data_IF_739146556559
#
_entry.id   IF_739146556559
#
_cell.length_a   1.000
_cell.length_b   1.000
_cell.length_c   1.000
_cell.angle_alpha   90.00
_cell.angle_beta   90.00
_cell.angle_gamma   90.00
#
_symmetry.space_group_name_H-M   'P 1'
#
loop_
_entity.id
_entity.type
_entity.pdbx_description
1 polymer ?
#
# COMPACT_ATOMS: atom_id res chain seq x y z
N UNK A 1 -24.58 -17.16 0.41
CA UNK A 1 -23.32 -15.75 0.40
C UNK A 1 -22.29 -15.69 -0.66
N UNK A 2 -22.63 -15.21 -1.77
CA UNK A 2 -22.27 -15.80 -3.18
C UNK A 2 -20.83 -15.02 -3.13
N UNK A 3 -19.73 -15.97 -2.87
CA UNK A 3 -18.46 -15.07 -2.99
C UNK A 3 -18.40 -14.63 -4.44
N UNK A 4 -18.53 -13.46 -4.63
CA UNK A 4 -18.15 -12.75 -5.94
C UNK A 4 -16.73 -13.15 -6.52
N UNK A 5 -16.93 -14.08 -7.00
CA UNK A 5 -15.59 -14.70 -8.44
C UNK A 5 -15.75 -14.14 -8.82
N UNK A 6 -15.84 -12.59 -8.89
CA UNK A 6 -15.53 -11.41 -10.13
C UNK A 6 -13.92 -11.41 -9.21
N UNK A 7 -13.19 -11.26 -10.60
CA UNK A 7 -11.51 -11.07 -10.41
C UNK A 7 -10.85 -12.22 -10.38
N UNK A 8 -11.26 -13.75 -9.93
CA UNK A 8 -10.26 -14.96 -9.82
C UNK A 8 -9.64 -15.38 -10.90
N UNK A 9 -9.68 -14.74 -11.71
CA UNK A 9 -9.35 -15.71 -13.51
C UNK A 9 -8.81 -14.18 -14.11
N UNK A 10 -8.62 -13.36 -13.84
CA UNK A 10 -8.24 -12.07 -14.29
C UNK A 10 -7.13 -12.01 -14.45
N UNK A 11 -6.19 -11.99 -15.32
CA UNK A 11 -4.53 -11.95 -15.67
C UNK A 11 -4.03 -10.97 -14.91
N UNK A 12 -4.31 -9.54 -14.47
CA UNK A 12 -4.27 -8.40 -14.14
C UNK A 12 -3.96 -8.11 -13.03
N UNK A 13 -5.03 -9.32 -11.90
CA UNK A 13 -5.13 -9.50 -10.66
C UNK A 13 -4.89 -10.42 -10.31
N UNK A 14 -4.47 -11.75 -11.10
CA UNK A 14 -3.11 -12.67 -11.01
C UNK A 14 -1.51 -11.95 -10.73
N UNK A 15 -0.94 -11.11 -11.40
CA UNK A 15 -0.09 -10.38 -10.94
C UNK A 15 0.02 -9.54 -10.65
N UNK A 16 -1.09 -9.07 -9.87
CA UNK A 16 -1.23 -7.67 -8.49
C UNK A 16 -1.45 -8.49 -7.27
N UNK A 17 -1.52 -10.06 -7.32
CA UNK A 17 -1.36 -11.07 -6.58
C UNK A 17 -0.34 -11.56 -6.56
N UNK A 18 0.46 -11.97 -7.22
CA UNK A 18 2.04 -12.40 -7.61
C UNK A 18 2.77 -10.99 -6.76
N UNK A 19 3.07 -9.85 -7.24
CA UNK A 19 3.39 -8.44 -6.75
C UNK A 19 3.31 -8.61 -5.47
N UNK A 20 1.72 -8.38 -4.90
CA UNK A 20 1.61 -8.37 -3.59
C UNK A 20 2.37 -9.57 -2.97
N UNK A 21 2.26 -10.88 -3.32
CA UNK A 21 2.71 -11.71 -2.35
C UNK A 21 4.62 -11.73 -2.17
N UNK A 22 4.76 -11.07 -3.13
CA UNK A 22 6.64 -10.93 -3.41
C UNK A 22 6.83 -9.60 -2.14
N UNK A 23 5.79 -8.67 -2.11
CA UNK A 23 6.28 -7.14 -1.45
C UNK A 23 6.01 -7.42 -0.02
N UNK A 24 5.36 -8.84 0.30
CA UNK A 24 4.93 -9.29 1.39
C UNK A 24 5.92 -9.98 2.48
N UNK A 25 6.82 -10.77 1.59
CA UNK A 25 7.92 -11.27 1.67
C UNK A 25 9.45 -11.12 2.13
N UNK A 26 9.27 -9.84 1.48
CA UNK A 26 10.38 -8.92 1.72
C UNK A 26 10.24 -8.32 2.93
N UNK A 27 8.71 -7.48 3.07
CA UNK A 27 8.92 -7.06 3.96
C UNK A 27 8.33 -7.60 5.51
N UNK A 28 8.19 -8.88 5.04
CA UNK A 28 7.08 -9.87 6.49
C UNK A 28 8.20 -9.59 8.05
N UNK A 29 9.74 -9.55 7.59
CA UNK A 29 10.73 -9.59 9.17
C UNK A 29 10.98 -7.82 9.32
N UNK A 30 10.79 -7.16 8.76
CA UNK A 30 10.73 -5.51 8.67
C UNK A 30 10.10 -5.16 10.17
N UNK A 31 10.84 -4.10 11.04
CA UNK A 31 9.83 -3.70 11.83
C UNK A 31 9.30 -2.77 11.37
N UNK A 32 8.34 -2.08 12.44
CA UNK A 32 7.21 -1.15 11.97
C UNK A 32 8.05 0.21 11.37
N UNK A 33 9.09 0.72 11.69
CA UNK A 33 9.69 1.92 11.30
C UNK A 33 10.30 1.58 9.75
N UNK A 34 11.33 0.49 9.90
CA UNK A 34 11.68 -0.20 8.83
C UNK A 34 10.56 -0.27 7.62
N UNK A 35 9.61 -0.69 7.66
CA UNK A 35 8.54 -0.46 6.97
C UNK A 35 8.43 0.19 6.31
N UNK A 36 7.42 1.27 7.19
CA UNK A 36 7.30 3.17 6.85
C UNK A 36 8.84 3.61 5.92
N UNK A 37 10.01 3.21 6.52
CA UNK A 37 10.86 3.95 5.65
C UNK A 37 11.35 3.42 4.12
N UNK A 38 11.18 1.98 4.27
CA UNK A 38 11.17 1.31 2.78
C UNK A 38 9.78 1.37 1.82
N UNK A 39 8.78 1.48 2.18
CA UNK A 39 7.49 2.31 1.43
C UNK A 39 7.74 3.98 1.43
N UNK A 40 8.53 4.56 1.64
CA UNK A 40 8.61 5.79 1.48
C UNK A 40 9.95 6.35 0.44
N UNK A 41 10.63 4.63 0.60
CA UNK A 41 11.70 4.62 0.00
C UNK A 41 11.21 4.43 -1.77
N UNK A 42 10.70 3.31 -1.65
CA UNK A 42 9.98 2.70 -2.97
C UNK A 42 9.20 3.89 -4.09
N UNK A 43 8.53 4.41 -2.75
CA UNK A 43 7.27 5.61 -3.22
C UNK A 43 8.16 6.30 -3.52
N UNK A 44 9.74 7.20 -3.38
CA UNK A 44 10.32 8.16 -3.70
C UNK A 44 10.91 7.86 -5.19
N UNK A 45 11.38 6.60 -5.39
CA UNK A 45 11.99 6.00 -6.50
C UNK A 45 11.27 6.04 -7.52
N UNK A 46 10.44 5.45 -7.40
CA UNK A 46 9.03 5.32 -8.37
C UNK A 46 8.74 6.66 -9.06
N UNK A 47 8.30 7.74 -7.72
CA UNK A 47 8.19 9.65 -8.38
C UNK A 47 9.28 9.92 -9.34
N UNK A 48 10.40 9.58 -8.74
CA UNK A 48 11.53 9.97 -9.42
C UNK A 48 11.31 9.60 -10.73
N UNK A 49 11.18 8.13 -11.02
CA UNK A 49 11.15 7.48 -12.42
C UNK A 49 10.29 7.97 -13.31
N UNK A 50 9.40 8.35 -12.62
CA UNK A 50 8.22 9.10 -13.53
C UNK A 50 8.43 11.02 -13.41
N UNK A 51 9.80 11.42 -12.94
CA UNK A 51 9.53 12.97 -13.35
C UNK A 51 9.17 13.41 -11.96
N UNK A 52 8.58 12.73 -11.18
CA UNK A 52 8.07 13.66 -10.10
C UNK A 52 8.80 13.62 -8.57
N UNK A 53 8.09 14.95 -8.20
CA UNK A 53 8.86 14.69 -6.84
C UNK A 53 7.97 14.69 -5.02
N UNK A 54 8.23 13.81 -4.85
CA UNK A 54 7.44 13.37 -3.65
C UNK A 54 7.43 14.78 -2.54
N UNK A 55 6.60 15.47 -2.22
CA UNK A 55 6.42 16.84 -1.43
C UNK A 55 6.22 16.24 0.04
N UNK A 56 6.60 16.99 0.78
CA UNK A 56 6.56 16.22 2.21
C UNK A 56 5.14 16.90 3.08
N UNK A 57 4.14 16.38 2.89
CA UNK A 57 3.06 16.72 3.57
C UNK A 57 2.66 17.00 4.70
N UNK A 58 2.63 18.02 5.41
CA UNK A 58 1.93 18.43 6.25
C UNK A 58 1.41 16.93 7.11
N UNK A 59 1.94 16.55 8.04
CA UNK A 59 1.24 15.58 8.76
C UNK A 59 -0.12 15.49 8.81
N UNK A 60 -0.73 14.71 8.22
CA UNK A 60 -2.32 14.46 8.36
C UNK A 60 -2.96 14.51 9.55
N UNK A 61 -3.54 14.87 10.00
CA UNK A 61 -4.16 15.14 11.43
C UNK A 61 -5.12 13.96 11.05
N UNK A 62 -4.98 12.80 12.50
CA UNK A 62 -5.79 11.72 12.55
C UNK A 62 -7.23 12.05 12.95
N UNK A 63 -8.41 11.80 11.83
CA UNK A 63 -9.90 11.89 12.32
C UNK A 63 -10.08 10.88 12.91
N UNK A 64 -10.15 11.24 14.34
CA UNK A 64 -11.00 10.65 15.56
C UNK A 64 -12.01 10.03 14.70
N UNK A 65 -12.43 9.04 14.64
CA UNK A 65 -13.73 8.49 14.35
C UNK A 65 -14.72 8.72 15.53
N UNK A 66 -15.58 10.31 15.50
CA UNK A 66 -16.90 10.14 16.14
C UNK A 66 -17.64 9.44 16.15
N UNK A 67 -17.93 8.49 16.73
CA UNK A 67 -19.31 7.21 17.27
C UNK A 67 -20.16 8.36 17.50
N UNK A 68 -20.55 8.29 15.80
CA UNK A 68 -22.35 8.71 15.85
C UNK A 68 -23.02 7.29 16.78
N UNK A 69 -23.07 8.10 17.88
CA UNK A 69 -24.33 7.25 18.57
C UNK A 69 -25.65 7.45 17.97
N UNK A 70 -26.10 7.11 17.45
CA UNK A 70 -27.54 6.62 17.59
C UNK A 70 -28.65 5.66 18.80
#
# INVERSE_FOLDING_TARGET
>A
MAKKKEFTDDPMMHKLHEIRSEIHQRIKDLNPKEKVAWIHKEAEGFLKSQGYKLTPARKGYRIAAKSIKG
#
